data_IF_055085618463
#
_entry.id   IF_055085618463
#
_cell.length_a   1.000
_cell.length_b   1.000
_cell.length_c   1.000
_cell.angle_alpha   90.00
_cell.angle_beta   90.00
_cell.angle_gamma   90.00
#
_symmetry.space_group_name_H-M   'P 1'
#
loop_
_entity.id
_entity.type
_entity.pdbx_description
1 polymer ?
#
# COMPACT_ATOMS: atom_id res chain seq x y z
N UNK A 1 -5.18 -5.00 -13.38
CA UNK A 1 -5.98 -4.84 -12.20
C UNK A 1 -7.47 -4.37 -13.10
N UNK A 2 -8.84 -4.83 -13.02
CA UNK A 2 -9.87 -4.57 -13.37
C UNK A 2 -10.34 -3.13 -12.94
N UNK A 3 -10.06 -2.40 -13.44
CA UNK A 3 -10.70 -0.66 -13.58
C UNK A 3 -11.87 -0.57 -12.25
N UNK A 4 -13.13 -1.63 -12.80
CA UNK A 4 -14.08 -1.60 -12.13
C UNK A 4 -14.52 -2.82 -11.62
N UNK A 5 -14.54 -2.92 -10.32
CA UNK A 5 -14.90 -4.24 -9.86
C UNK A 5 -16.43 -4.08 -9.50
N UNK A 6 -17.20 -5.42 -9.10
CA UNK A 6 -18.90 -5.23 -9.06
C UNK A 6 -19.15 -6.38 -8.37
N UNK A 7 -19.97 -6.39 -6.98
CA UNK A 7 -20.47 -6.94 -5.74
C UNK A 7 -21.91 -6.54 -5.85
N UNK A 8 -22.47 -7.92 -5.53
CA UNK A 8 -24.05 -8.15 -5.20
C UNK A 8 -24.49 -8.82 -3.69
N UNK A 9 -25.05 -7.42 -2.97
CA UNK A 9 -25.23 -8.11 -1.53
C UNK A 9 -26.89 -8.68 -1.72
N UNK A 10 -27.63 -9.62 -1.58
CA UNK A 10 -28.64 -10.28 -1.14
C UNK A 10 -28.81 -10.93 0.43
N UNK A 11 -29.91 -10.26 1.00
CA UNK A 11 -30.70 -10.41 2.05
C UNK A 11 -31.83 -11.08 2.10
N UNK A 12 -31.38 -11.93 2.79
CA UNK A 12 -33.10 -13.05 2.53
C UNK A 12 -33.76 -12.70 3.91
N UNK A 13 -35.08 -12.05 3.73
CA UNK A 13 -36.10 -11.89 4.57
C UNK A 13 -37.22 -13.31 4.96
N UNK A 14 -37.85 -13.12 5.64
CA UNK A 14 -39.24 -14.24 5.59
C UNK A 14 -40.24 -13.53 4.58
N UNK A 15 -40.26 -12.32 4.36
CA UNK A 15 -41.31 -11.91 3.67
C UNK A 15 -41.36 -11.06 2.19
N UNK A 16 -39.72 -11.20 1.96
CA UNK A 16 -38.54 -9.78 0.78
C UNK A 16 -37.49 -10.37 1.05
N UNK A 17 -36.85 -10.68 0.13
CA UNK A 17 -35.54 -10.13 -0.30
C UNK A 17 -35.13 -9.32 -0.67
N UNK A 18 -34.03 -8.66 -0.22
CA UNK A 18 -33.14 -6.99 -0.57
C UNK A 18 -31.95 -7.16 -1.23
N UNK A 19 -31.86 -6.53 -2.51
CA UNK A 19 -30.64 -7.36 -3.61
C UNK A 19 -29.94 -5.01 -3.27
N UNK A 20 -28.84 -5.51 -3.38
CA UNK A 20 -27.88 -4.31 -3.48
C UNK A 20 -26.99 -4.87 -4.49
N UNK A 21 -26.49 -3.87 -5.33
CA UNK A 21 -25.67 -3.83 -6.29
C UNK A 21 -24.54 -2.27 -6.09
N UNK A 22 -23.23 -2.84 -5.83
CA UNK A 22 -22.76 -1.67 -5.71
C UNK A 22 -21.33 -1.96 -7.07
N UNK A 23 -20.60 -0.76 -7.03
CA UNK A 23 -19.81 -0.98 -8.35
C UNK A 23 -18.35 -0.12 -7.34
N UNK A 24 -17.40 -0.66 -7.41
CA UNK A 24 -15.59 0.21 -7.28
C UNK A 24 -15.31 0.62 -8.67
N UNK A 25 -14.99 1.80 -7.99
CA UNK A 25 -14.46 2.63 -9.77
C UNK A 25 -12.83 3.29 -8.81
N UNK A 26 -11.64 2.75 -8.86
CA UNK A 26 -10.65 2.83 -8.14
C UNK A 26 -10.97 3.16 -6.44
N UNK A 27 -10.53 3.99 -6.28
CA UNK A 27 -11.26 4.25 -4.70
C UNK A 27 -12.65 4.61 -3.96
N UNK A 28 -13.42 4.73 -5.13
CA UNK A 28 -14.78 5.32 -4.88
C UNK A 28 -15.83 4.22 -4.99
N UNK A 29 -16.33 3.64 -4.08
CA UNK A 29 -17.67 3.02 -4.17
C UNK A 29 -18.98 3.67 -3.86
N UNK A 30 -19.49 3.07 -5.22
CA UNK A 30 -21.06 3.48 -5.33
C UNK A 30 -22.41 2.12 -5.15
N UNK A 31 -23.66 2.71 -4.37
CA UNK A 31 -24.74 2.15 -4.85
C UNK A 31 -24.97 2.23 -6.65
N UNK A 32 -25.35 1.38 -7.26
CA UNK A 32 -25.75 1.14 -8.40
C UNK A 32 -27.49 1.08 -8.81
N UNK A 33 -27.61 0.21 -7.52
CA UNK A 33 -29.03 -0.11 -7.60
C UNK A 33 -29.19 -1.18 -6.18
N UNK A 34 -30.55 -0.64 -5.58
CA UNK A 34 -30.84 -0.84 -4.36
C UNK A 34 -32.61 -1.55 -4.72
N UNK A 35 -33.21 -2.85 -4.64
CA UNK A 35 -34.27 -2.87 -5.00
C UNK A 35 -34.73 -3.92 -3.97
N UNK A 36 -35.90 -3.73 -3.23
CA UNK A 36 -36.89 -4.72 -2.38
C UNK A 36 -37.89 -5.80 -2.86
N UNK A 37 -37.59 -7.21 -3.36
CA UNK A 37 -38.18 -7.78 -4.12
C UNK A 37 -39.34 -8.94 -2.71
N UNK A 38 -40.63 -8.44 -2.86
CA UNK A 38 -41.56 -9.13 -1.69
C UNK A 38 -41.86 -10.55 -2.65
N UNK A 39 -41.98 -11.29 -0.91
CA UNK A 39 -42.10 -12.46 -1.38
C UNK A 39 -43.73 -12.81 -1.09
N UNK A 40 -44.35 -13.09 -1.62
CA UNK A 40 -45.71 -13.87 -1.78
C UNK A 40 -46.01 -14.59 -0.31
N UNK A 41 -46.74 -14.92 0.74
CA UNK A 41 -47.24 -15.10 1.60
C UNK A 41 -47.34 -17.18 1.51
N UNK A 42 -46.25 -17.56 1.37
CA UNK A 42 -46.70 -19.14 0.29
C UNK A 42 -47.10 -20.23 1.66
N UNK A 43 -47.97 -20.60 1.01
CA UNK A 43 -48.60 -21.83 1.82
C UNK A 43 -47.80 -23.05 2.58
N UNK A 44 -47.39 -23.50 1.60
CA UNK A 44 -46.01 -24.69 1.48
C UNK A 44 -44.77 -24.41 1.10
N UNK A 45 -43.44 -24.86 2.02
CA UNK A 45 -42.21 -24.60 2.05
C UNK A 45 -41.99 -24.71 0.41
N UNK A 46 -42.29 -25.31 -0.20
CA UNK A 46 -41.55 -25.91 -1.68
C UNK A 46 -42.15 -25.09 -2.28
N UNK A 47 -43.13 -24.42 -2.75
CA UNK A 47 -44.25 -23.53 -2.74
C UNK A 47 -43.29 -21.88 -2.60
N UNK A 48 -42.93 -21.69 -1.63
CA UNK A 48 -42.00 -20.75 -1.33
C UNK A 48 -40.95 -21.17 -2.23
N UNK A 49 -39.87 -21.75 -1.99
CA UNK A 49 -38.85 -22.04 -3.06
C UNK A 49 -38.99 -21.65 -4.36
N UNK A 50 -39.58 -22.37 -4.83
CA UNK A 50 -39.87 -22.32 -6.79
C UNK A 50 -40.37 -20.96 -6.93
N UNK A 51 -40.65 -19.82 -5.93
CA UNK A 51 -41.04 -18.46 -6.34
C UNK A 51 -39.93 -17.45 -6.28
N UNK A 52 -39.34 -17.78 -4.73
CA UNK A 52 -38.15 -17.01 -4.38
C UNK A 52 -37.13 -17.52 -5.73
N UNK A 53 -37.12 -18.52 -6.47
CA UNK A 53 -36.16 -18.75 -7.73
C UNK A 53 -36.80 -17.82 -8.42
N UNK A 54 -38.28 -18.13 -8.83
CA UNK A 54 -38.48 -17.35 -10.28
C UNK A 54 -38.73 -15.68 -9.86
N UNK A 55 -38.42 -15.40 -8.65
CA UNK A 55 -38.46 -13.80 -7.80
C UNK A 55 -36.95 -12.74 -8.75
N UNK A 56 -36.58 -13.80 -8.25
CA UNK A 56 -34.79 -13.63 -8.19
C UNK A 56 -34.24 -13.82 -9.75
N UNK A 57 -34.61 -14.98 -10.42
CA UNK A 57 -34.31 -15.34 -11.65
C UNK A 57 -34.79 -13.80 -12.81
N UNK A 58 -36.02 -13.92 -12.61
CA UNK A 58 -36.79 -12.58 -13.35
C UNK A 58 -35.74 -11.41 -12.82
N UNK A 59 -35.71 -11.19 -11.58
CA UNK A 59 -35.20 -9.61 -11.09
C UNK A 59 -33.32 -9.73 -11.60
N UNK A 60 -32.63 -11.04 -11.51
CA UNK A 60 -31.04 -11.00 -12.00
C UNK A 60 -31.37 -10.91 -13.22
N UNK A 61 -32.12 -11.40 -13.98
CA UNK A 61 -31.72 -11.65 -15.42
C UNK A 61 -32.61 -9.91 -16.54
N UNK A 62 -33.21 -9.64 -16.08
CA UNK A 62 -33.55 -8.26 -16.75
C UNK A 62 -32.53 -7.04 -15.98
N UNK A 63 -31.63 -7.25 -15.60
CA UNK A 63 -30.61 -6.16 -14.56
C UNK A 63 -28.94 -6.02 -15.20
N UNK A 64 -29.01 -7.38 -15.90
CA UNK A 64 -27.39 -7.38 -15.89
C UNK A 64 -26.43 -7.57 -14.71
N UNK A 65 -27.14 -7.94 -13.51
CA UNK A 65 -26.25 -8.06 -11.96
C UNK A 65 -25.41 -8.96 -12.32
N UNK A 66 -24.03 -8.46 -11.31
CA UNK A 66 -23.14 -9.71 -11.39
C UNK A 66 -23.29 -11.08 -10.23
N UNK A 67 -22.82 -12.38 -11.42
CA UNK A 67 -23.21 -13.47 -11.15
C UNK A 67 -21.75 -14.29 -9.89
N UNK A 68 -20.74 -13.36 -10.30
CA UNK A 68 -19.40 -14.04 -9.80
C UNK A 68 -19.38 -13.54 -7.99
N UNK A 69 -19.28 -12.54 -7.77
CA UNK A 69 -19.30 -11.65 -6.89
C UNK A 69 -20.29 -11.52 -5.94
N UNK A 70 -21.16 -12.45 -5.51
CA UNK A 70 -22.62 -12.15 -4.47
C UNK A 70 -22.19 -12.48 -3.21
N UNK A 71 -22.43 -12.00 -2.16
CA UNK A 71 -22.86 -12.22 -0.80
C UNK A 71 -23.71 -12.12 -0.51
N UNK A 72 -24.31 -13.20 0.61
CA UNK A 72 -25.56 -13.59 0.80
C UNK A 72 -25.70 -13.35 2.29
N UNK A 73 -26.96 -12.60 3.18
CA UNK A 73 -27.14 -13.10 4.09
C UNK A 73 -28.71 -13.85 4.36
N UNK A 74 -28.22 -14.57 5.55
CA UNK A 74 -29.39 -15.21 6.17
C UNK A 74 -30.64 -14.78 6.86
N UNK A 75 -31.87 -15.25 6.85
CA UNK A 75 -32.76 -14.49 7.93
C UNK A 75 -32.02 -14.65 9.12
N UNK A 76 -31.96 -13.65 9.89
CA UNK A 76 -31.57 -13.23 11.52
C UNK A 76 -32.12 -14.74 12.06
N UNK A 77 -33.42 -14.86 12.07
CA UNK A 77 -34.06 -15.90 13.01
C UNK A 77 -33.20 -16.88 12.78
N UNK A 78 -32.41 -17.82 11.79
CA UNK A 78 -31.89 -18.65 11.80
C UNK A 78 -30.43 -18.89 11.93
N UNK A 79 -29.82 -17.51 12.72
CA UNK A 79 -28.96 -17.39 12.99
C UNK A 79 -28.49 -17.26 14.60
N UNK A 80 -27.89 -17.96 15.17
CA UNK A 80 -27.59 -18.27 17.11
C UNK A 80 -26.55 -17.17 17.03
N UNK A 81 -26.37 -16.34 17.44
CA UNK A 81 -25.25 -15.27 17.73
C UNK A 81 -25.22 -15.60 19.18
N UNK A 82 -23.95 -15.36 19.57
CA UNK A 82 -23.67 -15.49 21.14
C UNK A 82 -22.02 -14.80 21.40
N UNK A 83 -21.71 -14.44 22.59
CA UNK A 83 -20.53 -13.93 22.73
C UNK A 83 -19.97 -14.87 23.71
N UNK A 84 -18.71 -15.33 23.81
CA UNK A 84 -18.16 -16.19 24.18
C UNK A 84 -16.72 -16.14 24.23
N UNK A 85 -16.06 -16.23 25.68
CA UNK A 85 -15.24 -15.92 26.03
C UNK A 85 -14.52 -17.53 25.95
N UNK A 86 -13.25 -17.70 26.05
CA UNK A 86 -12.18 -18.48 26.11
C UNK A 86 -10.74 -18.41 26.16
N UNK A 87 -10.28 -18.79 27.08
CA UNK A 87 -8.30 -18.51 27.01
C UNK A 87 -7.83 -18.27 26.31
N UNK A 88 -6.93 -16.91 26.24
CA UNK A 88 -5.55 -16.66 25.39
C UNK A 88 -5.21 -17.97 25.27
N UNK A 89 -4.63 -18.78 25.73
CA UNK A 89 -3.96 -19.87 25.19
C UNK A 89 -4.41 -20.76 24.26
N UNK A 90 -6.36 -20.93 23.86
CA UNK A 90 -6.62 -21.26 22.59
C UNK A 90 -6.16 -20.68 21.17
N UNK A 91 -5.68 -19.18 21.41
CA UNK A 91 -5.41 -18.35 20.27
C UNK A 91 -4.93 -19.16 18.79
N UNK A 92 -4.16 -20.08 19.24
CA UNK A 92 -3.39 -20.64 17.79
C UNK A 92 -4.41 -22.24 17.15
N UNK A 93 -5.12 -22.59 18.05
CA UNK A 93 -6.28 -23.57 17.71
C UNK A 93 -7.69 -23.39 18.13
N UNK A 94 -8.26 -22.00 17.89
CA UNK A 94 -9.38 -21.15 18.05
C UNK A 94 -10.60 -22.02 17.30
N UNK A 95 -10.18 -22.35 16.57
CA UNK A 95 -11.70 -23.07 15.76
C UNK A 95 -11.87 -24.47 16.15
N UNK A 96 -10.69 -25.27 16.84
CA UNK A 96 -10.98 -26.56 16.94
C UNK A 96 -11.31 -26.53 18.65
N UNK A 97 -11.09 -25.36 19.36
CA UNK A 97 -11.78 -25.49 20.71
C UNK A 97 -12.66 -24.86 20.74
N UNK A 98 -13.14 -24.04 19.88
CA UNK A 98 -14.87 -23.70 19.71
C UNK A 98 -15.98 -24.85 19.29
N UNK A 99 -15.27 -25.70 18.30
CA UNK A 99 -15.73 -27.05 17.67
C UNK A 99 -15.94 -27.71 18.84
N UNK A 100 -15.12 -28.31 19.58
CA UNK A 100 -15.34 -28.89 20.50
C UNK A 100 -16.36 -28.23 22.56
N UNK A 101 -16.55 -27.04 22.55
CA UNK A 101 -17.48 -26.78 22.92
C UNK A 101 -18.52 -26.04 22.55
N UNK A 102 -19.09 -26.15 21.64
CA UNK A 102 -20.09 -25.69 20.50
C UNK A 102 -21.41 -26.66 20.97
N UNK A 103 -21.46 -27.24 21.35
CA UNK A 103 -22.43 -28.15 22.24
C UNK A 103 -22.88 -27.43 23.70
N UNK A 104 -22.30 -27.13 23.89
CA UNK A 104 -22.44 -26.33 25.45
C UNK A 104 -23.31 -24.71 24.89
N UNK A 105 -23.24 -24.29 23.68
CA UNK A 105 -23.60 -22.82 23.09
C UNK A 105 -24.76 -23.39 22.34
N UNK A 106 -25.43 -24.31 21.75
CA UNK A 106 -25.96 -24.29 20.53
C UNK A 106 -27.36 -25.53 21.35
N UNK A 107 -28.58 -25.14 20.46
CA UNK A 107 -29.89 -26.44 21.38
C UNK A 107 -29.92 -27.50 20.56
N UNK A 108 -29.16 -27.54 19.74
CA UNK A 108 -28.84 -28.98 18.47
C UNK A 108 -27.46 -29.58 18.46
N UNK A 109 -27.39 -30.65 17.78
CA UNK A 109 -26.03 -31.37 17.45
C UNK A 109 -25.12 -30.74 17.10
N UNK A 110 -24.12 -30.51 17.53
CA UNK A 110 -22.82 -30.17 16.92
C UNK A 110 -22.70 -30.45 15.50
N UNK A 111 -23.03 -31.72 15.17
CA UNK A 111 -22.66 -32.07 13.86
C UNK A 111 -23.07 -31.42 12.48
N UNK A 112 -24.85 -30.62 13.23
CA UNK A 112 -25.79 -30.38 12.65
C UNK A 112 -25.32 -28.72 12.25
N UNK A 113 -24.23 -27.90 12.91
CA UNK A 113 -24.08 -26.83 12.72
C UNK A 113 -22.87 -26.58 11.86
N UNK A 114 -22.90 -25.31 11.15
CA UNK A 114 -21.87 -24.40 10.58
C UNK A 114 -21.73 -23.44 11.80
N UNK A 115 -20.82 -22.98 11.93
CA UNK A 115 -20.17 -22.07 12.70
C UNK A 115 -19.43 -20.76 12.02
N UNK A 116 -19.17 -20.02 12.41
CA UNK A 116 -17.61 -19.19 12.21
C UNK A 116 -18.04 -18.51 13.27
N UNK A 117 -16.34 -17.04 13.59
CA UNK A 117 -16.47 -15.90 14.52
C UNK A 117 -15.44 -15.40 14.22
N UNK A 118 -15.57 -13.60 15.05
CA UNK A 118 -14.88 -13.29 15.10
C UNK A 118 -13.97 -12.60 16.62
N UNK A 119 -13.04 -12.71 16.81
CA UNK A 119 -12.46 -11.90 17.89
C UNK A 119 -12.58 -10.75 17.81
N UNK A 120 -13.16 -10.18 18.78
CA UNK A 120 -13.63 -8.72 19.47
C UNK A 120 -12.30 -8.01 20.16
N UNK A 121 -12.11 -8.65 21.17
CA UNK A 121 -11.36 -7.92 22.34
C UNK A 121 -10.02 -9.46 22.76
N UNK A 122 -8.85 -9.33 22.73
CA UNK A 122 -7.76 -10.12 23.08
C UNK A 122 -7.51 -9.13 24.07
N UNK A 123 -7.20 -10.02 25.44
CA UNK A 123 -6.41 -9.90 26.49
C UNK A 123 -5.38 -10.82 26.76
N UNK A 124 -4.32 -10.61 28.08
CA UNK A 124 -3.45 -11.50 28.08
C UNK A 124 -3.72 -12.77 28.55
N UNK A 125 -5.02 -12.86 29.09
CA UNK A 125 -5.96 -14.14 29.85
C UNK A 125 -6.83 -14.73 28.77
N UNK A 126 -7.95 -13.54 28.07
CA UNK A 126 -9.04 -14.08 27.79
C UNK A 126 -9.17 -13.53 26.64
N UNK A 127 -9.99 -14.47 25.55
CA UNK A 127 -9.91 -13.86 24.22
C UNK A 127 -11.76 -13.80 24.32
N UNK A 128 -12.22 -12.86 23.80
CA UNK A 128 -13.87 -12.42 23.32
C UNK A 128 -14.03 -12.29 22.02
N UNK A 129 -15.04 -13.50 22.08
CA UNK A 129 -15.10 -14.10 20.61
C UNK A 129 -17.20 -13.37 20.55
N UNK A 130 -17.27 -12.89 19.07
CA UNK A 130 -18.44 -13.16 18.25
C UNK A 130 -18.83 -14.93 17.96
N UNK A 131 -19.47 -15.75 17.85
CA UNK A 131 -19.65 -16.63 17.63
C UNK A 131 -20.70 -16.81 16.84
N UNK A 132 -21.03 -17.20 15.59
CA UNK A 132 -22.16 -17.05 14.88
C UNK A 132 -22.54 -18.78 14.33
N UNK A 133 -23.33 -19.18 14.61
CA UNK A 133 -23.86 -20.50 14.33
C UNK A 133 -25.32 -20.49 13.61
N UNK A 134 -25.12 -21.32 12.63
CA UNK A 134 -26.27 -21.50 11.91
C UNK A 134 -26.68 -23.35 11.82
N UNK A 135 -27.83 -23.71 11.14
CA UNK A 135 -27.78 -24.88 11.17
C UNK A 135 -27.55 -25.32 9.43
N UNK A 136 -26.46 -26.56 9.65
CA UNK A 136 -26.04 -27.19 7.92
C UNK A 136 -27.38 -27.29 6.98
N UNK A 137 -28.29 -27.31 7.20
CA UNK A 137 -29.47 -27.48 6.51
C UNK A 137 -29.66 -26.93 5.70
N UNK A 138 -29.94 -25.45 6.59
CA UNK A 138 -30.52 -24.06 6.11
C UNK A 138 -29.65 -23.45 5.42
N UNK A 139 -28.05 -23.51 5.21
CA UNK A 139 -27.22 -23.01 4.29
C UNK A 139 -27.04 -24.49 3.03
N UNK A 140 -27.25 -25.14 3.26
CA UNK A 140 -27.29 -26.08 1.72
C UNK A 140 -28.27 -26.00 1.32
N UNK A 141 -29.30 -25.42 1.81
CA UNK A 141 -30.47 -25.11 1.30
C UNK A 141 -30.56 -24.15 0.24
N UNK A 142 -30.25 -22.77 1.14
CA UNK A 142 -30.03 -21.58 0.73
C UNK A 142 -29.10 -21.82 -0.74
N UNK A 143 -27.73 -22.59 -0.53
CA UNK A 143 -26.75 -22.84 -1.60
C UNK A 143 -27.41 -23.41 -2.53
N UNK A 144 -28.14 -24.51 -2.66
CA UNK A 144 -29.19 -25.03 -3.71
C UNK A 144 -29.84 -24.61 -4.55
N UNK A 145 -30.27 -23.13 -3.89
CA UNK A 145 -31.43 -22.58 -4.27
C UNK A 145 -30.40 -21.64 -5.54
N UNK A 146 -29.92 -21.24 -4.70
CA UNK A 146 -28.83 -19.86 -5.78
C UNK A 146 -28.16 -20.59 -6.56
N UNK A 147 -27.40 -22.07 -6.89
CA UNK A 147 -27.12 -23.03 -7.76
C UNK A 147 -28.13 -23.19 -8.63
N UNK A 148 -29.58 -23.30 -8.30
CA UNK A 148 -30.17 -23.39 -9.50
C UNK A 148 -30.44 -22.25 -10.44
N UNK A 149 -29.99 -21.03 -10.23
CA UNK A 149 -29.88 -19.77 -10.90
C UNK A 149 -28.86 -19.53 -11.44
N UNK A 150 -27.83 -20.11 -11.07
CA UNK A 150 -26.13 -20.23 -11.56
C UNK A 150 -26.00 -19.12 -10.71
N UNK A 151 -25.95 -19.16 -9.68
CA UNK A 151 -25.09 -17.85 -8.57
C UNK A 151 -24.41 -19.07 -7.60
N UNK A 152 -23.22 -18.63 -7.91
CA UNK A 152 -22.40 -19.24 -6.74
C UNK A 152 -21.61 -18.02 -5.39
N UNK A 153 -22.24 -18.24 -3.96
CA UNK A 153 -22.09 -17.00 -3.29
C UNK A 153 -20.42 -17.32 -3.16
N UNK A 154 -19.51 -16.11 -2.72
CA UNK A 154 -18.03 -16.63 -2.01
C UNK A 154 -18.20 -16.10 -1.04
N UNK A 155 -19.19 -15.68 -0.36
CA UNK A 155 -19.36 -15.98 1.34
C UNK A 155 -20.98 -15.74 1.65
N UNK A 156 -21.60 -16.60 3.01
CA UNK A 156 -22.57 -16.23 3.58
C UNK A 156 -22.44 -15.94 4.81
N UNK A 157 -23.23 -15.12 5.41
CA UNK A 157 -22.89 -14.07 6.33
C UNK A 157 -24.51 -13.97 7.23
N UNK A 158 -24.36 -12.91 8.35
CA UNK A 158 -26.15 -12.56 9.02
C UNK A 158 -26.07 -11.02 8.43
N UNK A 159 -27.10 -10.70 8.40
CA UNK A 159 -27.48 -9.16 8.27
C UNK A 159 -26.72 -8.44 9.19
N UNK A 160 -27.01 -8.56 10.82
CA UNK A 160 -25.99 -7.66 12.05
C UNK A 160 -24.86 -7.22 11.58
N UNK A 161 -23.82 -8.77 11.15
CA UNK A 161 -22.54 -8.83 10.74
C UNK A 161 -22.44 -7.71 9.39
N UNK A 162 -23.16 -7.98 8.83
CA UNK A 162 -23.31 -6.98 7.02
C UNK A 162 -23.11 -5.17 7.38
N UNK A 163 -24.45 -5.08 8.18
CA UNK A 163 -24.95 -3.75 8.49
C UNK A 163 -24.00 -3.31 9.42
N UNK A 164 -23.25 -4.12 10.56
CA UNK A 164 -21.91 -3.48 11.20
C UNK A 164 -20.58 -3.19 10.35
N UNK A 165 -20.49 -3.74 9.26
CA UNK A 165 -19.27 -3.41 8.63
C UNK A 165 -19.30 -2.24 7.83
N UNK A 166 -20.74 -2.28 7.62
CA UNK A 166 -21.16 -0.94 6.79
C UNK A 166 -21.10 0.27 7.55
N UNK A 167 -21.32 0.38 9.02
CA UNK A 167 -21.12 1.39 9.55
C UNK A 167 -20.00 1.70 9.65
N UNK A 168 -18.92 0.37 9.95
CA UNK A 168 -17.31 0.82 10.53
C UNK A 168 -16.71 1.36 9.28
N UNK A 169 -17.13 0.60 7.74
CA UNK A 169 -16.70 1.52 6.89
C UNK A 169 -16.98 3.30 6.64
N UNK A 170 -18.21 3.14 6.89
CA UNK A 170 -18.42 4.50 6.51
C UNK A 170 -17.89 5.52 7.77
N UNK A 171 -17.19 5.30 8.77
CA UNK A 171 -17.09 5.67 10.44
C UNK A 171 -18.31 6.20 11.01
N UNK A 172 -19.17 5.61 11.02
CA UNK A 172 -20.61 6.17 11.45
C UNK A 172 -19.94 5.42 13.03
N UNK A 173 -19.67 4.67 13.05
CA UNK A 173 -19.36 3.93 15.24
C UNK A 173 -17.09 4.81 14.68
N UNK A 174 -17.76 5.60 15.44
CA UNK A 174 -15.98 6.50 15.58
C UNK A 174 -15.18 5.97 16.92
N UNK A 175 -14.71 6.53 17.36
CA UNK A 175 -13.76 6.65 18.82
C UNK A 175 -14.59 7.23 20.06
N UNK A 176 -15.91 7.19 19.58
CA UNK A 176 -16.97 7.79 20.42
C UNK A 176 -16.67 7.27 21.90
N UNK A 177 -16.69 8.09 22.85
CA UNK A 177 -16.61 7.10 24.34
C UNK A 177 -17.88 6.16 24.51
N UNK A 178 -19.15 6.57 23.86
CA UNK A 178 -20.33 5.19 23.90
C UNK A 178 -20.81 5.64 22.51
N UNK A 179 -21.23 4.74 21.56
CA UNK A 179 -22.53 4.43 20.81
C UNK A 179 -23.24 2.96 20.78
N UNK A 180 -24.47 3.26 20.69
CA UNK A 180 -25.75 2.51 20.26
C UNK A 180 -26.31 2.65 19.01
N UNK A 181 -26.29 0.90 17.75
CA UNK A 181 -27.12 1.64 16.85
C UNK A 181 -28.18 0.41 16.77
N UNK A 182 -29.02 1.37 17.07
CA UNK A 182 -30.61 0.26 17.06
C UNK A 182 -30.94 0.63 15.63
N UNK A 183 -31.16 -1.31 15.44
CA UNK A 183 -31.50 -1.09 14.29
C UNK A 183 -33.08 -1.80 14.13
N UNK A 184 -33.96 -1.43 13.64
CA UNK A 184 -35.60 -1.83 13.80
C UNK A 184 -35.92 -2.20 12.57
N UNK A 185 -36.39 -3.92 12.76
CA UNK A 185 -37.03 -4.77 11.68
C UNK A 185 -38.61 -4.37 11.83
N UNK A 186 -39.07 -4.85 11.04
CA UNK A 186 -40.82 -5.02 11.03
C UNK A 186 -41.19 -5.74 12.63
N UNK A 187 -40.91 -6.68 12.85
CA UNK A 187 -41.24 -7.82 13.70
C UNK A 187 -39.77 -7.80 15.00
N UNK A 188 -38.77 -6.95 14.62
CA UNK A 188 -37.68 -7.02 15.96
C UNK A 188 -36.96 -6.23 15.76
N UNK A 189 -36.19 -5.90 16.98
CA UNK A 189 -35.17 -4.58 17.02
C UNK A 189 -33.76 -5.50 17.86
N UNK A 190 -32.80 -4.75 17.21
CA UNK A 190 -31.77 -4.64 17.79
C UNK A 190 -30.54 -3.80 18.50
N UNK A 191 -30.59 -3.84 19.30
CA UNK A 191 -29.02 -2.62 20.13
C UNK A 191 -27.84 -3.39 20.08
N UNK A 192 -27.07 -2.86 19.32
CA UNK A 192 -25.74 -2.63 19.41
C UNK A 192 -24.64 -1.72 19.84
N UNK A 193 -23.82 -2.37 21.09
CA UNK A 193 -23.34 -1.14 21.94
C UNK A 193 -21.94 -1.55 21.27
N UNK A 194 -21.64 -0.15 21.08
CA UNK A 194 -19.95 0.34 20.83
C UNK A 194 -19.32 1.01 21.84
N UNK A 195 -17.70 1.07 22.70
CA UNK A 195 -17.43 2.02 23.05
C UNK A 195 -15.65 2.12 22.41
N UNK A 196 -15.48 3.17 22.40
CA UNK A 196 -14.57 3.64 21.45
C UNK A 196 -14.34 3.14 20.27
N UNK A 197 -15.36 2.66 19.30
CA UNK A 197 -15.38 2.10 18.20
C UNK A 197 -15.49 0.61 18.71
N UNK A 198 -15.15 0.16 19.43
CA UNK A 198 -14.97 -1.50 19.45
C UNK A 198 -16.60 -2.17 20.04
N UNK A 199 -16.31 -3.22 19.53
CA UNK A 199 -18.25 -3.65 19.93
C UNK A 199 -18.11 -4.31 21.30
N UNK A 200 -19.09 -4.29 22.16
CA UNK A 200 -18.98 -4.47 23.72
C UNK A 200 -20.68 -5.79 23.57
N UNK A 201 -21.76 -5.64 22.84
CA UNK A 201 -22.65 -6.66 23.59
C UNK A 201 -23.49 -6.40 22.13
N UNK A 202 -24.96 -7.07 22.29
CA UNK A 202 -25.44 -7.01 21.42
C UNK A 202 -26.83 -7.73 22.21
N UNK A 203 -28.36 -7.31 22.17
CA UNK A 203 -28.98 -7.45 22.21
C UNK A 203 -30.67 -7.53 21.28
N UNK A 204 -30.86 -8.38 21.12
CA UNK A 204 -31.81 -9.18 19.52
C UNK A 204 -33.71 -9.18 21.00
N UNK A 205 -34.53 -8.53 20.25
CA UNK A 205 -35.78 -8.78 20.69
C UNK A 205 -37.06 -8.61 19.58
N UNK A 206 -38.10 -9.19 19.57
CA UNK A 206 -38.83 -9.55 19.08
C UNK A 206 -40.63 -8.50 19.77
N UNK A 207 -40.91 -7.54 18.91
CA UNK A 207 -41.58 -6.91 19.34
C UNK A 207 -43.12 -7.48 19.38
N UNK A 208 -43.91 -7.45 20.80
CA UNK A 208 -44.76 -7.87 21.28
C UNK A 208 -45.76 -7.52 20.52
N UNK A 209 -46.00 -5.82 19.57
CA UNK A 209 -47.27 -5.60 18.89
C UNK A 209 -46.82 -4.39 18.47
N UNK A 210 -47.10 -3.39 17.06
CA UNK A 210 -47.06 -2.48 16.79
C UNK A 210 -47.29 -1.19 17.10
N UNK A 211 -48.06 -1.29 18.10
CA UNK A 211 -48.24 0.05 18.93
C UNK A 211 -47.49 0.42 19.96
N UNK A 212 -46.51 -0.59 20.58
CA UNK A 212 -45.51 -0.02 21.48
C UNK A 212 -44.35 -0.24 21.34
N UNK A 213 -44.19 -0.16 19.85
CA UNK A 213 -42.66 -0.02 19.48
C UNK A 213 -41.56 0.54 20.19
N UNK A 214 -42.14 1.85 20.38
CA UNK A 214 -40.86 3.23 20.48
C UNK A 214 -40.97 2.31 22.56
N UNK A 215 -41.54 2.04 23.08
CA UNK A 215 -41.79 2.02 24.51
C UNK A 215 -40.66 0.77 24.64
N UNK A 216 -41.20 -0.22 23.98
CA UNK A 216 -39.84 -1.65 24.26
C UNK A 216 -38.30 -1.12 23.74
N UNK A 217 -38.27 -0.25 22.58
CA UNK A 217 -37.38 -0.01 22.68
C UNK A 217 -36.38 0.61 23.30
N UNK A 218 -37.24 1.76 24.24
CA UNK A 218 -36.54 2.35 25.42
C UNK A 218 -36.88 1.06 26.06
N UNK A 219 -37.21 0.86 26.63
CA UNK A 219 -37.74 0.05 28.15
C UNK A 219 -36.09 -0.97 27.85
N UNK A 220 -36.17 -1.71 27.21
CA UNK A 220 -34.46 -2.71 26.03
C UNK A 220 -33.67 -1.44 26.27
N UNK A 221 -33.11 -0.40 25.99
CA UNK A 221 -32.40 0.36 26.20
C UNK A 221 -32.03 0.92 27.99
N UNK A 222 -33.31 1.19 28.06
CA UNK A 222 -32.75 1.78 29.58
C UNK A 222 -32.28 0.72 30.62
N UNK A 223 -32.83 -0.80 30.27
CA UNK A 223 -32.36 -1.89 30.79
C UNK A 223 -30.94 -2.34 30.66
N UNK A 224 -30.58 -2.06 29.12
CA UNK A 224 -28.88 -2.26 29.14
C UNK A 224 -28.14 -1.23 29.70
N UNK A 225 -28.70 0.11 30.30
CA UNK A 225 -28.13 1.20 30.89
C UNK A 225 -27.98 0.88 32.08
N UNK A 226 -28.56 -0.01 32.50
CA UNK A 226 -28.87 -0.52 34.27
C UNK A 226 -27.63 -1.42 34.33
N UNK A 227 -27.58 -1.85 33.44
CA UNK A 227 -25.84 -3.20 33.03
C UNK A 227 -25.17 -2.36 32.52
N UNK A 228 -25.31 -0.89 32.91
CA UNK A 228 -23.44 -0.42 32.50
C UNK A 228 -23.32 -0.25 30.85
N UNK A 229 -24.33 -0.74 30.11
CA UNK A 229 -23.91 -0.81 28.59
C UNK A 229 -24.87 0.46 28.00
N UNK A 230 -24.16 1.18 26.96
CA UNK A 230 -24.92 2.31 26.59
C UNK A 230 -24.02 3.51 26.85
N UNK A 231 -24.61 4.49 26.37
CA UNK A 231 -24.15 5.78 26.25
C UNK A 231 -24.42 6.84 28.01
N UNK A 232 -23.61 6.88 28.57
CA UNK A 232 -23.47 7.40 29.83
C UNK A 232 -22.94 8.75 29.85
N UNK A 233 -23.40 9.37 30.96
CA UNK A 233 -23.62 11.27 30.92
C UNK A 233 -23.88 12.11 29.58
N UNK A 234 -24.70 11.76 28.73
CA UNK A 234 -24.97 12.00 27.86
C UNK A 234 -23.80 12.62 26.90
N UNK A 235 -22.78 11.76 26.66
CA UNK A 235 -21.48 11.64 25.96
C UNK A 235 -21.25 10.69 24.84
N UNK A 236 -22.69 10.87 23.93
CA UNK A 236 -22.62 9.86 22.88
C UNK A 236 -24.05 9.53 21.89
N UNK A 237 -23.92 8.86 20.67
CA UNK A 237 -24.86 9.02 19.96
C UNK A 237 -25.49 7.64 20.16
N UNK A 238 -26.52 7.78 19.61
CA UNK A 238 -27.78 6.87 19.67
C UNK A 238 -28.30 6.36 17.93
N UNK A 239 -27.19 5.94 17.04
CA UNK A 239 -27.91 6.08 15.95
C UNK A 239 -28.70 4.72 15.51
N UNK A 240 -29.96 5.48 14.71
CA UNK A 240 -31.36 4.18 14.63
C UNK A 240 -31.67 4.44 12.68
N UNK A 241 -31.74 2.88 12.36
CA UNK A 241 -31.73 2.39 11.71
C UNK A 241 -32.41 1.30 11.33
N UNK A 242 -32.77 0.85 10.31
CA UNK A 242 -33.89 0.02 9.64
C UNK A 242 -34.98 0.35 8.80
N UNK A 243 -35.59 -0.79 8.04
CA UNK A 243 -36.14 -0.54 7.50
C UNK A 243 -37.60 -0.19 8.08
N UNK A 244 -38.18 -0.05 9.35
CA UNK A 244 -39.23 0.20 9.74
C UNK A 244 -39.01 1.39 10.66
N UNK A 245 -37.88 2.45 10.08
CA UNK A 245 -37.58 3.50 11.00
C UNK A 245 -38.21 4.43 10.01
N UNK A 246 -39.54 5.38 10.57
CA UNK A 246 -40.16 6.45 10.01
C UNK A 246 -39.71 7.54 10.94
N UNK A 247 -40.03 8.99 10.65
CA UNK A 247 -40.03 10.00 11.28
C UNK A 247 -41.00 10.14 12.62
N UNK A 248 -41.88 9.02 12.62
CA UNK A 248 -42.86 9.50 14.15
C UNK A 248 -42.41 8.51 14.75
N UNK A 249 -41.65 7.08 14.44
CA UNK A 249 -40.77 6.64 15.48
C UNK A 249 -39.66 7.11 15.82
N UNK A 250 -38.85 8.03 15.23
CA UNK A 250 -37.47 8.92 15.70
C UNK A 250 -38.16 9.75 16.72
N UNK A 251 -39.12 10.48 16.24
CA UNK A 251 -39.96 11.58 17.00
C UNK A 251 -40.13 10.95 18.88
N UNK A 252 -40.82 9.81 18.42
CA UNK A 252 -41.38 9.38 19.86
C UNK A 252 -40.35 8.75 20.49
N UNK A 253 -39.01 7.89 19.99
CA UNK A 253 -37.66 7.70 20.76
C UNK A 253 -37.28 8.79 21.24
N UNK A 254 -36.69 10.10 20.81
CA UNK A 254 -36.63 11.08 21.04
C UNK A 254 -36.99 11.81 22.39
N UNK A 255 -38.60 11.40 22.35
CA UNK A 255 -39.52 12.13 23.46
C UNK A 255 -39.46 11.34 24.99
N UNK A 256 -39.10 9.86 24.38
CA UNK A 256 -38.89 8.83 25.67
C UNK A 256 -37.61 8.46 25.77
N UNK A 257 -36.49 8.84 24.85
CA UNK A 257 -35.24 8.53 25.20
C UNK A 257 -34.77 10.22 25.13
N UNK A 258 -33.91 10.14 26.71
CA UNK A 258 -33.29 11.42 26.88
C UNK A 258 -31.84 11.68 26.50
N UNK A 259 -31.40 10.82 25.43
CA UNK A 259 -29.73 10.63 24.49
C UNK A 259 -30.39 11.09 23.68
N UNK A 260 -29.09 11.39 22.78
CA UNK A 260 -28.95 12.25 21.34
C UNK A 260 -29.09 11.01 20.12
N UNK A 261 -30.63 11.03 19.85
CA UNK A 261 -31.04 10.44 18.55
C UNK A 261 -30.27 10.88 17.48
N UNK A 262 -29.75 10.02 16.76
CA UNK A 262 -29.36 10.57 14.68
C UNK A 262 -29.74 9.08 13.95
N UNK A 263 -31.01 9.47 13.34
CA UNK A 263 -31.18 8.32 11.95
C UNK A 263 -30.34 8.40 10.96
N UNK A 264 -29.50 7.65 10.57
CA UNK A 264 -28.90 7.38 9.45
C UNK A 264 -29.84 7.43 8.10
N UNK A 265 -29.28 8.29 7.87
CA UNK A 265 -30.26 8.69 6.44
C UNK A 265 -29.81 8.40 5.08
N UNK A 266 -28.22 8.57 5.52
CA UNK A 266 -27.07 9.13 4.21
C UNK A 266 -25.62 7.95 4.33
N UNK A 267 -24.65 7.60 3.80
CA UNK A 267 -23.59 6.94 3.84
C UNK A 267 -22.30 8.38 3.52
N UNK A 268 -21.13 8.66 3.99
CA UNK A 268 -20.31 9.76 3.75
C UNK A 268 -19.32 8.97 2.86
N UNK A 269 -18.98 7.56 2.98
CA UNK A 269 -18.16 7.02 1.88
C UNK A 269 -18.26 5.87 0.96
N UNK A 270 -20.02 6.02 0.87
CA UNK A 270 -21.05 5.25 -0.29
C UNK A 270 -21.92 6.25 -0.92
N UNK A 271 -21.37 6.08 -2.25
CA UNK A 271 -22.50 7.25 -3.14
C UNK A 271 -23.71 6.72 -2.99
N UNK A 272 -24.63 7.40 -3.29
CA UNK A 272 -25.82 6.36 -3.67
C UNK A 272 -26.51 7.57 -4.77
N UNK A 273 -27.01 7.05 -5.48
CA UNK A 273 -27.70 7.86 -6.83
C UNK A 273 -29.23 8.44 -6.42
N UNK A 274 -29.65 7.78 -5.32
CA UNK A 274 -30.70 8.19 -4.41
C UNK A 274 -31.11 8.62 -3.47
N UNK A 275 -31.17 10.19 -3.11
CA UNK A 275 -30.72 10.89 -1.93
C UNK A 275 -32.97 10.84 -1.25
N UNK A 276 -33.21 10.13 -2.02
CA UNK A 276 -34.93 10.48 -1.26
C UNK A 276 -35.89 8.77 -1.48
N UNK A 277 -34.26 7.61 -1.37
CA UNK A 277 -34.74 6.22 -0.98
C UNK A 277 -34.64 6.01 0.13
N UNK A 278 -35.49 5.48 1.23
CA UNK A 278 -35.22 5.43 2.63
C UNK A 278 -34.29 4.50 2.35
N UNK A 279 -32.72 4.63 2.72
CA UNK A 279 -31.55 4.27 3.31
C UNK A 279 -31.80 2.71 3.95
N UNK A 280 -32.72 2.96 4.98
CA UNK A 280 -32.79 2.05 5.79
C UNK A 280 -33.33 0.82 5.72
N UNK A 281 -33.86 0.23 4.51
CA UNK A 281 -33.99 -0.79 3.90
C UNK A 281 -32.99 -1.20 3.33
N UNK A 282 -31.55 -1.00 3.23
CA UNK A 282 -30.92 -1.73 2.34
C UNK A 282 -29.62 -1.91 3.37
N UNK A 283 -29.38 -1.35 4.23
CA UNK A 283 -28.52 -1.32 5.05
C UNK A 283 -27.32 -3.18 5.09
N UNK A 284 -28.39 -3.83 5.49
CA UNK A 284 -27.51 -5.25 5.22
C UNK A 284 -27.12 -5.63 4.25
N UNK A 285 -27.89 -5.64 2.75
CA UNK A 285 -27.50 -5.77 1.69
C UNK A 285 -26.49 -4.91 0.95
N UNK A 286 -26.23 -3.61 1.37
CA UNK A 286 -25.44 -2.75 0.89
C UNK A 286 -23.82 -3.32 1.73
N UNK A 287 -23.91 -3.14 2.82
CA UNK A 287 -22.97 -4.05 3.89
C UNK A 287 -22.29 -5.47 3.60
N UNK A 288 -23.37 -6.19 2.60
CA UNK A 288 -22.88 -7.65 2.17
C UNK A 288 -22.34 -7.08 0.94
N UNK A 289 -22.75 -5.98 -0.05
CA UNK A 289 -21.85 -6.22 -1.42
C UNK A 289 -20.98 -5.33 -0.92
N UNK A 290 -20.75 -4.79 0.03
CA UNK A 290 -19.70 -4.04 0.70
C UNK A 290 -18.31 -4.67 0.61
N UNK A 291 -18.60 -5.99 0.96
CA UNK A 291 -17.70 -7.00 1.79
C UNK A 291 -17.18 -7.79 0.37
N UNK A 292 -17.75 -7.67 -0.91
CA UNK A 292 -17.01 -7.85 -2.14
C UNK A 292 -15.98 -6.85 -2.84
N UNK A 293 -16.08 -5.60 -2.55
CA UNK A 293 -15.41 -4.93 -2.78
C UNK A 293 -14.24 -4.23 -2.20
N UNK A 294 -14.58 -4.00 -0.53
CA UNK A 294 -13.85 -3.72 0.59
C UNK A 294 -13.06 -5.04 1.73
N UNK A 295 -12.28 -4.52 2.46
CA UNK A 295 -12.03 -4.88 3.43
C UNK A 295 -12.81 -4.47 4.34
N UNK A 296 -13.26 -5.88 5.76
CA UNK A 296 -14.54 -5.35 6.19
C UNK A 296 -13.50 -5.54 7.76
N UNK A 297 -14.11 -5.13 8.78
CA UNK A 297 -13.66 -5.09 9.95
C UNK A 297 -14.26 -6.77 10.75
N UNK A 298 -14.81 -7.34 10.30
CA UNK A 298 -15.32 -8.62 10.85
C UNK A 298 -15.81 -9.39 9.37
N UNK A 299 -15.38 -10.78 9.83
CA UNK A 299 -15.17 -11.54 8.58
C UNK A 299 -15.56 -13.05 8.60
N UNK A 300 -16.93 -13.04 9.26
CA UNK A 300 -18.03 -14.19 9.32
C UNK A 300 -18.33 -15.11 7.99
N UNK A 301 -17.78 -16.42 8.01
CA UNK A 301 -18.51 -16.69 6.69
C UNK A 301 -18.73 -18.46 6.98
N UNK A 302 -20.02 -18.27 6.98
CA UNK A 302 -20.80 -19.37 7.15
C UNK A 302 -20.87 -20.22 6.28
N UNK A 303 -20.17 -20.19 5.05
CA UNK A 303 -19.94 -21.15 3.63
C UNK A 303 -19.32 -22.27 4.05
N UNK A 304 -19.57 -23.78 3.50
CA UNK A 304 -18.76 -24.62 4.23
C UNK A 304 -17.03 -24.13 3.59
N UNK A 305 -16.33 -25.06 4.31
CA UNK A 305 -15.15 -24.65 3.88
C UNK A 305 -14.55 -25.22 2.77
N UNK A 306 -15.05 -26.21 2.41
CA UNK A 306 -15.17 -27.23 0.99
C UNK A 306 -15.10 -26.37 -0.43
N UNK A 307 -16.31 -25.27 0.40
CA UNK A 307 -17.17 -24.46 -0.85
C UNK A 307 -16.89 -23.06 -0.88
N UNK A 308 -15.60 -22.51 0.04
CA UNK A 308 -14.92 -21.23 -0.07
C UNK A 308 -14.28 -21.47 -1.06
N UNK A 309 -14.35 -20.15 -2.41
CA UNK A 309 -13.65 -20.00 -3.18
C UNK A 309 -12.33 -19.80 -2.63
N UNK A 310 -11.43 -20.71 -3.11
CA UNK A 310 -10.02 -20.72 -2.95
C UNK A 310 -9.41 -19.64 -3.68
N UNK A 311 -8.40 -18.56 -3.07
CA UNK A 311 -7.90 -17.56 -3.55
C UNK A 311 -7.06 -17.80 -4.32
N UNK A 312 -7.01 -17.29 -5.72
CA UNK A 312 -6.08 -17.93 -6.73
C UNK A 312 -4.77 -17.54 -6.49
N UNK A 313 -3.54 -17.99 -6.36
CA UNK A 313 -2.58 -17.48 -6.05
C UNK A 313 -1.78 -17.34 -7.80
N UNK A 314 -2.18 -17.82 -8.81
CA UNK A 314 -2.05 -17.74 -10.30
C UNK A 314 -1.57 -16.19 -10.16
N UNK A 315 -2.34 -15.22 -9.81
CA UNK A 315 -2.22 -13.80 -10.31
C UNK A 315 -0.55 -13.60 -9.49
N UNK A 316 -0.47 -14.06 -8.02
CA UNK A 316 0.51 -13.63 -7.47
C UNK A 316 1.94 -14.65 -8.43
N UNK A 317 1.69 -15.46 -8.37
CA UNK A 317 2.46 -15.97 -9.23
C UNK A 317 2.80 -15.87 -11.02
N UNK A 318 2.17 -15.45 -11.42
CA UNK A 318 2.39 -14.62 -12.90
C UNK A 318 3.38 -13.50 -12.70
N UNK A 319 2.48 -12.27 -11.25
CA UNK A 319 3.48 -11.03 -11.33
C UNK A 319 4.76 -11.67 -11.03
N UNK A 320 5.25 -12.74 -10.08
CA UNK A 320 6.28 -12.79 -9.42
C UNK A 320 7.56 -13.46 -11.23
N UNK A 321 6.61 -14.46 -11.83
CA UNK A 321 7.30 -14.78 -13.25
C UNK A 321 7.21 -13.06 -14.00
N UNK A 322 6.39 -12.53 -14.21
CA UNK A 322 6.90 -10.93 -14.81
C UNK A 322 8.20 -10.73 -14.48
N UNK A 323 7.99 -10.27 -12.93
CA UNK A 323 9.42 -9.84 -12.05
C UNK A 323 10.46 -9.87 -12.58
N UNK A 324 10.58 -11.51 -12.31
CA UNK A 324 11.70 -12.42 -13.13
C UNK A 324 12.42 -12.32 -14.24
N UNK A 325 11.35 -12.37 -15.15
CA UNK A 325 11.55 -12.05 -16.89
C UNK A 325 11.71 -10.46 -16.66
N UNK A 326 11.42 -9.75 -16.14
CA UNK A 326 12.05 -8.13 -16.65
C UNK A 326 13.32 -8.13 -15.91
N UNK A 327 13.75 -8.82 -14.62
CA UNK A 327 15.13 -8.63 -14.43
C UNK A 327 16.07 -9.19 -14.84
N UNK A 328 15.93 -10.47 -15.64
CA UNK A 328 16.52 -10.73 -16.65
C UNK A 328 16.63 -10.29 -18.06
N UNK A 329 15.62 -9.75 -18.41
CA UNK A 329 15.33 -8.75 -19.41
C UNK A 329 16.75 -7.44 -19.36
N UNK A 330 16.65 -6.87 -18.42
CA UNK A 330 17.04 -5.98 -17.86
C UNK A 330 18.76 -6.35 -17.54
N UNK A 331 19.14 -7.59 -17.15
CA UNK A 331 20.57 -8.06 -17.13
C UNK A 331 21.12 -8.60 -18.61
N UNK A 332 20.43 -8.73 -19.53
CA UNK A 332 20.69 -8.95 -20.70
C UNK A 332 21.06 -7.52 -21.66
N UNK A 333 20.18 -6.41 -21.45
CA UNK A 333 20.18 -5.79 -21.84
C UNK A 333 21.60 -4.54 -21.33
N UNK A 334 21.97 -4.97 -19.86
CA UNK A 334 22.90 -4.59 -19.32
C UNK A 334 23.99 -5.11 -19.86
N UNK A 335 24.47 -6.12 -20.02
CA UNK A 335 25.14 -7.52 -20.39
C UNK A 335 25.33 -6.74 -22.00
N UNK A 336 24.75 -6.79 -22.87
CA UNK A 336 25.05 -6.92 -24.19
C UNK A 336 25.81 -6.11 -24.55
N UNK A 337 25.87 -4.69 -24.24
CA UNK A 337 26.91 -3.50 -24.37
C UNK A 337 28.27 -3.97 -23.94
N UNK A 338 28.67 -4.72 -22.87
CA UNK A 338 29.95 -5.25 -22.31
C UNK A 338 30.08 -6.19 -23.01
N UNK A 339 29.46 -7.07 -23.67
CA UNK A 339 30.14 -8.46 -24.77
C UNK A 339 30.49 -8.01 -25.98
N UNK A 340 30.15 -6.61 -26.44
CA UNK A 340 29.69 -6.02 -27.68
C UNK A 340 31.21 -5.42 -27.60
N UNK A 341 31.31 -4.67 -26.93
CA UNK A 341 32.67 -4.03 -26.15
C UNK A 341 33.91 -5.03 -26.32
N UNK A 342 33.51 -6.27 -25.75
CA UNK A 342 34.64 -7.24 -25.61
C UNK A 342 34.52 -8.00 -27.29
N UNK A 343 34.28 -7.83 -27.83
CA UNK A 343 34.26 -8.37 -29.31
C UNK A 343 35.07 -7.53 -30.26
N UNK A 344 34.62 -6.27 -30.01
CA UNK A 344 35.25 -5.18 -30.54
C UNK A 344 37.08 -5.42 -30.03
N UNK A 345 36.87 -5.10 -29.09
CA UNK A 345 38.17 -5.39 -27.97
C UNK A 345 38.94 -6.29 -28.77
N UNK A 346 38.47 -8.04 -29.09
CA UNK A 346 39.25 -8.79 -29.23
C UNK A 346 39.34 -8.38 -31.04
N UNK A 347 38.81 -8.11 -31.34
CA UNK A 347 39.08 -7.71 -32.79
C UNK A 347 39.82 -6.86 -32.98
N UNK A 348 40.24 -6.07 -32.14
CA UNK A 348 40.99 -4.57 -32.38
C UNK A 348 42.22 -5.57 -31.87
N UNK A 349 42.41 -6.22 -31.08
CA UNK A 349 43.61 -6.96 -30.70
C UNK A 349 44.25 -8.12 -31.36
N UNK A 350 43.20 -9.02 -32.13
CA UNK A 350 43.96 -9.67 -33.47
C UNK A 350 44.18 -8.34 -34.72
N UNK A 351 43.74 -7.41 -35.30
CA UNK A 351 44.25 -6.17 -35.87
C UNK A 351 45.68 -6.18 -35.66
N UNK A 352 46.05 -5.47 -33.92
CA UNK A 352 47.04 -5.23 -33.93
C UNK A 352 48.39 -6.36 -33.82
N UNK A 353 47.92 -7.26 -33.43
CA UNK A 353 48.47 -8.63 -33.73
C UNK A 353 49.60 -9.01 -34.90
N UNK A 354 48.09 -8.72 -35.80
CA UNK A 354 48.52 -9.25 -37.28
C UNK A 354 49.36 -7.52 -37.77
N UNK A 355 49.58 -6.84 -37.36
CA UNK A 355 50.00 -5.52 -38.19
C UNK A 355 51.59 -5.07 -37.05
N UNK A 356 51.64 -5.80 -36.10
CA UNK A 356 52.68 -5.74 -35.21
C UNK A 356 53.91 -5.87 -35.85
N UNK A 357 54.35 -6.91 -36.47
CA UNK A 357 55.74 -7.24 -37.32
C UNK A 357 55.64 -6.25 -38.70
N UNK A 358 54.71 -5.43 -38.69
CA UNK A 358 54.74 -4.51 -39.68
C UNK A 358 55.39 -2.97 -39.26
N UNK A 359 54.75 -2.98 -38.05
CA UNK A 359 55.18 -1.99 -36.77
C UNK A 359 56.87 -1.85 -36.44
N UNK A 360 57.03 -3.27 -36.46
CA UNK A 360 58.79 -3.62 -35.58
C UNK A 360 59.70 -3.42 -36.99
N UNK A 361 58.85 -3.34 -37.85
CA UNK A 361 60.15 -3.47 -39.43
C UNK A 361 59.81 -2.33 -39.76
N UNK A 362 59.03 -1.48 -39.17
CA UNK A 362 59.16 0.44 -39.38
C UNK A 362 59.82 1.09 -38.50
N UNK A 363 59.21 0.34 -37.24
CA UNK A 363 60.15 0.77 -35.86
C UNK A 363 61.97 0.20 -36.08
N UNK A 364 62.25 -0.71 -36.77
CA UNK A 364 63.82 -0.99 -37.59
C UNK A 364 64.47 0.03 -38.74
N UNK A 365 63.67 0.53 -38.92
CA UNK A 365 64.01 1.67 -40.09
C UNK A 365 64.07 2.91 -39.48
N UNK A 366 62.93 2.94 -38.30
CA UNK A 366 63.20 4.19 -38.49
C UNK A 366 64.44 4.46 -36.99
N UNK A 367 64.39 3.60 -36.14
CA UNK A 367 65.77 3.34 -35.54
C UNK A 367 67.20 3.68 -35.87
N UNK A 368 67.29 3.11 -37.49
CA UNK A 368 68.26 3.31 -38.17
C UNK A 368 68.03 4.61 -38.63
N UNK A 369 67.14 5.31 -39.06
CA UNK A 369 67.01 6.70 -39.25
C UNK A 369 67.53 7.46 -38.48
N UNK A 370 66.46 7.59 -36.87
CA UNK A 370 67.02 7.82 -35.93
C UNK A 370 69.29 8.06 -35.56
N UNK A 371 69.57 7.02 -36.17
CA UNK A 371 71.06 6.43 -35.77
C UNK A 371 71.75 7.47 -36.42
N UNK A 372 71.50 7.44 -37.78
CA UNK A 372 72.10 8.11 -38.91
C UNK A 372 71.72 9.67 -38.53
N UNK A 373 70.29 9.82 -38.40
CA UNK A 373 70.06 11.66 -37.54
C UNK A 373 71.15 12.11 -36.42
N UNK A 374 71.12 11.25 -35.36
CA UNK A 374 71.89 10.79 -34.32
C UNK A 374 73.27 11.67 -34.73
N UNK A 375 73.74 10.65 -35.37
CA UNK A 375 75.66 11.18 -36.24
C UNK A 375 75.43 11.89 -36.83
N UNK A 376 73.92 12.60 -37.31
CA UNK A 376 74.35 13.84 -38.52
C UNK A 376 74.22 15.35 -37.57
N UNK A 377 73.25 15.31 -35.81
CA UNK A 377 73.38 16.41 -34.70
C UNK A 377 74.39 16.14 -34.15
N UNK A 378 75.11 14.99 -33.86
CA UNK A 378 76.21 15.30 -32.79
C UNK A 378 77.59 16.05 -33.84
N UNK A 379 77.64 16.23 -34.67
CA UNK A 379 77.94 17.25 -35.77
C UNK A 379 77.91 18.80 -35.66
N UNK A 380 75.90 18.40 -35.64
CA UNK A 380 75.73 19.81 -35.46
C UNK A 380 75.10 20.77 -33.90
N UNK A 381 75.25 20.11 -32.52
CA UNK A 381 75.20 20.30 -31.27
C UNK A 381 76.02 21.36 -31.15
N UNK A 382 77.64 21.21 -31.58
CA UNK A 382 78.86 22.06 -31.16
C UNK A 382 78.55 23.33 -31.61
N UNK A 383 76.97 24.22 -32.08
CA UNK A 383 76.96 25.23 -32.58
C UNK A 383 75.78 26.38 -32.05
N UNK A 384 75.03 25.72 -31.10
CA UNK A 384 73.98 26.40 -30.64
C UNK A 384 73.95 26.84 -28.75
N UNK A 385 74.98 27.63 -28.64
CA UNK A 385 74.84 28.49 -27.28
C UNK A 385 73.32 28.20 -26.67
N UNK A 386 73.07 27.06 -26.15
CA UNK A 386 71.66 27.09 -25.40
C UNK A 386 71.64 27.85 -23.61
N UNK A 387 71.26 28.88 -23.08
CA UNK A 387 70.81 29.19 -22.07
C UNK A 387 71.38 28.07 -20.87
N UNK A 388 71.98 27.64 -19.93
CA UNK A 388 72.10 26.53 -19.60
C UNK A 388 71.18 26.37 -18.27
N UNK A 389 70.79 25.31 -18.02
CA UNK A 389 69.79 24.89 -16.96
C UNK A 389 70.19 25.34 -15.69
N UNK A 390 71.45 25.62 -15.52
CA UNK A 390 71.53 25.84 -14.40
C UNK A 390 71.96 27.20 -14.39
N UNK A 391 71.74 28.15 -15.29
CA UNK A 391 71.44 29.78 -15.02
C UNK A 391 70.03 30.11 -14.90
N UNK A 392 69.09 29.12 -15.62
CA UNK A 392 67.66 29.09 -15.14
C UNK A 392 67.40 29.02 -13.67
N UNK A 393 67.70 27.72 -12.68
CA UNK A 393 68.15 27.26 -11.06
C UNK A 393 68.48 28.08 -10.32
N UNK A 394 69.54 29.03 -10.78
CA UNK A 394 70.52 30.29 -10.34
C UNK A 394 69.78 30.97 -10.27
N UNK A 395 68.50 31.55 -11.53
CA UNK A 395 67.65 33.08 -11.31
C UNK A 395 66.64 32.29 -10.66
N UNK A 396 66.14 31.30 -10.52
CA UNK A 396 65.19 30.73 -9.75
C UNK A 396 65.15 30.78 -7.72
N UNK A 397 66.52 30.58 -7.91
CA UNK A 397 66.70 30.63 -6.46
C UNK A 397 67.15 32.17 -5.82
N UNK A 398 67.40 32.72 -6.82
CA UNK A 398 68.12 34.10 -6.55
C UNK A 398 66.46 35.41 -5.94
N UNK A 399 65.67 34.91 -6.83
CA UNK A 399 64.28 35.33 -7.13
C UNK A 399 63.25 34.88 -5.97
N UNK A 400 62.97 33.85 -5.53
CA UNK A 400 62.41 33.21 -4.68
C UNK A 400 62.26 33.71 -3.45
N UNK A 401 61.42 34.05 -2.78
CA UNK A 401 61.33 34.92 -1.70
C UNK A 401 61.20 33.23 -0.49
N UNK A 402 62.18 33.92 0.42
CA UNK A 402 61.71 32.61 1.43
C UNK A 402 60.56 31.72 2.02
N UNK A 403 59.57 32.85 1.55
CA UNK A 403 58.51 32.14 1.94
C UNK A 403 57.84 31.17 0.86
N UNK A 404 58.24 31.26 -0.01
CA UNK A 404 57.76 30.25 -1.49
C UNK A 404 59.14 29.54 -1.36
N UNK A 405 58.13 27.87 -2.12
CA UNK A 405 59.32 26.76 -1.92
C UNK A 405 58.68 26.04 -3.31
N UNK A 406 59.78 25.43 -4.14
CA UNK A 406 59.37 24.44 -5.63
C UNK A 406 59.37 23.07 -5.15
N UNK A 407 58.48 22.38 -5.08
CA UNK A 407 58.71 20.71 -5.50
C UNK A 407 58.92 19.90 -6.10
N UNK A 408 58.85 20.80 -7.61
CA UNK A 408 58.57 20.60 -9.05
C UNK A 408 59.31 21.79 -10.24
N UNK A 409 60.17 21.55 -10.53
CA UNK A 409 60.94 22.66 -11.51
C UNK A 409 60.23 21.57 -12.92
N UNK A 410 60.47 21.80 -14.21
CA UNK A 410 60.30 21.24 -15.07
C UNK A 410 60.91 22.17 -16.26
N UNK A 411 61.71 22.16 -16.84
CA UNK A 411 62.41 23.16 -18.05
C UNK A 411 61.91 21.87 -19.53
N UNK A 412 61.19 22.29 -20.23
CA UNK A 412 60.81 22.10 -21.63
C UNK A 412 61.14 22.93 -22.87
N UNK A 413 62.07 22.93 -23.12
CA UNK A 413 63.02 23.88 -24.02
C UNK A 413 62.84 25.43 -23.95
N UNK A 414 61.94 25.83 -24.14
CA UNK A 414 61.44 26.78 -24.00
C UNK A 414 59.93 27.83 -22.83
N UNK A 415 59.94 26.39 -21.67
CA UNK A 415 59.15 26.61 -21.32
C UNK A 415 59.75 26.17 -19.57
N UNK A 416 59.05 26.71 -18.79
CA UNK A 416 59.80 26.06 -17.06
C UNK A 416 58.06 25.78 -16.53
N UNK A 417 57.65 25.02 -15.95
CA UNK A 417 57.06 24.97 -15.32
C UNK A 417 56.95 24.49 -13.92
N UNK A 418 56.35 25.61 -12.94
CA UNK A 418 56.87 25.80 -11.96
C UNK A 418 55.82 25.34 -10.79
N UNK A 419 56.12 24.45 -9.77
CA UNK A 419 54.87 23.95 -8.72
C UNK A 419 55.43 24.32 -7.70
N UNK A 420 54.67 24.73 -6.76
CA UNK A 420 55.21 25.39 -5.26
C UNK A 420 53.65 25.71 -4.81
N UNK A 421 54.37 25.65 -2.75
CA UNK A 421 53.85 26.38 -2.17
C UNK A 421 54.49 28.07 -1.89
N UNK A 422 53.30 29.23 -1.95
CA UNK A 422 53.86 30.37 -1.15
C UNK A 422 52.94 31.02 -0.46
N UNK A 423 53.20 31.92 0.39
CA UNK A 423 52.32 33.11 1.46
C UNK A 423 50.93 33.33 0.12
N UNK A 424 51.81 34.22 -0.53
CA UNK A 424 50.98 34.50 -2.32
C UNK A 424 51.79 34.44 -3.26
N UNK A 425 50.47 33.81 -4.06
CA UNK A 425 51.01 33.18 -5.65
C UNK A 425 50.88 34.15 -6.03
N UNK A 426 50.09 35.30 -6.15
CA UNK A 426 49.59 36.37 -7.21
C UNK A 426 51.63 37.06 -6.82
N UNK A 427 52.13 37.66 -5.76
CA UNK A 427 53.14 38.19 -5.91
C UNK A 427 54.54 37.56 -6.08
N UNK A 428 54.68 36.31 -6.17
CA UNK A 428 55.52 35.95 -6.73
C UNK A 428 55.04 35.66 -8.42
N UNK A 429 53.88 35.66 -9.05
CA UNK A 429 54.41 35.85 -10.55
C UNK A 429 54.48 37.31 -10.80
N UNK A 430 53.95 37.80 -9.65
CA UNK A 430 54.88 39.91 -9.83
C UNK A 430 56.37 40.00 -9.91
N UNK A 431 57.14 38.83 -8.92
CA UNK A 431 58.63 38.27 -9.01
C UNK A 431 58.94 37.98 -10.45
N UNK A 432 58.36 36.92 -10.90
CA UNK A 432 58.90 36.45 -11.74
C UNK A 432 58.73 37.14 -12.80
N UNK A 433 57.95 37.37 -13.22
CA UNK A 433 57.67 38.45 -14.60
C UNK A 433 58.42 39.45 -14.76
N UNK A 434 59.24 39.94 -13.71
CA UNK A 434 60.31 41.13 -13.36
C UNK A 434 61.74 40.89 -13.58
N UNK A 435 61.55 39.26 -13.85
CA UNK A 435 62.90 38.61 -14.23
C UNK A 435 63.35 38.99 -15.66
N UNK A 436 64.51 39.43 -16.18
CA UNK A 436 65.39 39.14 -17.51
C UNK A 436 65.14 37.85 -18.08
N UNK A 437 64.76 36.54 -17.12
CA UNK A 437 64.82 35.11 -17.84
C UNK A 437 63.72 34.70 -18.14
N UNK A 438 62.64 35.37 -17.29
CA UNK A 438 61.34 34.95 -17.53
C UNK A 438 60.17 35.81 -18.59
N UNK A 439 59.90 35.58 -19.41
CA UNK A 439 58.35 35.65 -20.18
C UNK A 439 57.18 35.10 -20.20
N UNK A 440 55.85 35.93 -19.92
CA UNK A 440 54.95 35.15 -19.84
C UNK A 440 54.29 34.44 -18.94
N UNK A 441 54.62 35.00 -17.88
CA UNK A 441 54.43 34.03 -16.45
C UNK A 441 52.73 34.25 -16.56
N UNK A 442 52.29 32.42 -16.31
CA UNK A 442 51.12 33.05 -16.07
C UNK A 442 50.55 31.43 -14.95
N UNK A 443 49.50 31.53 -14.49
CA UNK A 443 49.06 30.60 -14.06
C UNK A 443 48.69 29.19 -15.07
N UNK A 444 49.06 27.95 -14.43
CA UNK A 444 48.38 26.86 -14.99
C UNK A 444 47.64 25.95 -14.55
N UNK A 445 47.23 26.39 -13.24
CA UNK A 445 46.01 26.23 -12.71
C UNK A 445 45.23 26.98 -11.49
N UNK A 446 44.29 26.99 -10.96
CA UNK A 446 43.68 28.02 -10.09
C UNK A 446 44.35 27.27 -8.66
N UNK A 447 44.97 28.79 -8.74
CA UNK A 447 45.55 28.98 -6.97
C UNK A 447 44.58 28.03 -5.58
N UNK A 448 45.03 27.10 -4.98
CA UNK A 448 44.28 26.53 -4.10
C UNK A 448 45.18 26.78 -2.38
N UNK A 449 44.09 27.20 -1.24
CA UNK A 449 44.94 27.16 0.14
C UNK A 449 44.70 25.69 0.87
N UNK A 450 46.05 25.44 1.00
CA UNK A 450 46.18 24.40 1.56
C UNK A 450 46.53 24.20 3.14
N UNK A 451 45.81 24.04 4.12
CA UNK A 451 46.32 24.28 5.59
C UNK A 451 46.71 22.56 6.65
N UNK A 452 46.35 21.78 5.77
CA UNK A 452 46.42 20.52 6.25
C UNK A 452 48.44 20.30 6.53
N UNK A 453 49.02 20.89 5.51
CA UNK A 453 50.46 20.17 5.02
C UNK A 453 51.63 21.33 6.28
N UNK A 454 51.41 22.06 6.58
CA UNK A 454 52.10 23.24 7.34
C UNK A 454 51.72 23.36 8.62
N UNK A 455 51.13 22.97 9.76
CA UNK A 455 50.74 22.89 11.03
C UNK A 455 49.29 23.96 10.81
N UNK A 456 48.50 23.39 12.55
CA UNK A 456 47.61 24.13 12.94
C UNK A 456 46.74 25.67 12.33
N UNK A 457 47.99 26.53 12.12
CA UNK A 457 47.67 27.59 11.78
C UNK A 457 48.50 28.66 10.05
N UNK A 458 49.11 27.63 9.88
CA UNK A 458 49.81 28.41 8.62
C UNK A 458 49.12 27.99 7.06
N UNK A 459 48.88 29.00 6.44
CA UNK A 459 47.88 29.10 5.51
C UNK A 459 48.97 29.36 4.47
N UNK A 460 49.29 28.48 2.91
CA UNK A 460 49.94 28.49 1.98
C UNK A 460 49.06 28.12 0.88
N UNK A 461 49.56 29.16 0.13
CA UNK A 461 48.57 28.77 -1.22
C UNK A 461 49.58 27.82 -2.23
N UNK A 462 48.54 26.77 -2.68
CA UNK A 462 49.16 25.92 -3.46
C UNK A 462 49.18 26.55 -5.27
N UNK A 463 50.26 26.53 -5.68
CA UNK A 463 50.33 27.64 -7.30
C UNK A 463 50.98 26.61 -8.52
N UNK A 464 50.86 26.56 -9.47
CA UNK A 464 51.50 26.33 -10.61
C UNK A 464 51.26 27.30 -11.74
N UNK A 465 52.56 27.48 -12.01
CA UNK A 465 53.12 28.72 -12.82
C UNK A 465 53.93 28.35 -13.81
N UNK A 466 53.34 28.43 -15.12
CA UNK A 466 54.30 28.28 -16.58
C UNK A 466 55.24 29.59 -16.89
N UNK A 467 56.21 29.62 -16.99
CA UNK A 467 56.85 30.60 -17.75
C UNK A 467 57.41 30.13 -19.02
N UNK A 468 57.42 31.13 -20.01
CA UNK A 468 58.28 31.39 -20.88
C UNK A 468 59.73 31.74 -20.59
N UNK A 469 61.07 30.97 -21.18
CA UNK A 469 62.78 31.50 -20.75
C UNK A 469 62.89 32.62 -22.21
N UNK A 470 62.62 33.95 -21.90
CA UNK A 470 63.36 34.83 -22.76
C UNK A 470 64.99 34.31 -23.40
N UNK A 471 64.95 34.88 -24.69
CA UNK A 471 66.44 34.34 -25.14
C UNK A 471 67.17 35.60 -24.52
N UNK A 472 68.38 34.92 -23.85
CA UNK A 472 69.55 36.05 -23.51
C UNK A 472 69.92 36.68 -25.01
N UNK A 473 70.05 37.64 -25.14
CA UNK A 473 70.54 38.42 -26.05
C UNK A 473 71.98 38.51 -26.18
#
# INVERSE_FOLDING_TARGET
MAISQSSLGIELRQDRIVVSHLKKLFKQIRVVRSDVLPLPSAKAKEESEIEIINVLQRHLNGNNFPRDNVILALPRERALVKQVEVPAAAKENLRKVLEYELAKHIPFAPEEALFDFQVLEETPTVLRILLVVVKKEDVSRWLDLFRRIGIRPIAIEIATTASTNLFYYDEALSEAPAQVLIEVGERFFELLFFEKGEFKERAHFLFRGEAERDREIAEAYRLARLKGLGVTDGKGDLLVCGDSTDEALIEKLKETISDRIKPVQSFKKIESPNSGQRVGEYYASIGLALRGLARTKWNINLTPVEMRKKVSRFGYYLALFLTMVSIVLAGALAVHPYLQEREELNQVLLEIKAKKPEVEAIEALQKKKELMEKEIREFETLRADEASRLEILKELSEILPQTAWLWNVKVKAREVDLSGFADSASDLIAILDKSPVFEKVEFASPVTKETRLFGPNVVKERFKITARIEKAR
#
